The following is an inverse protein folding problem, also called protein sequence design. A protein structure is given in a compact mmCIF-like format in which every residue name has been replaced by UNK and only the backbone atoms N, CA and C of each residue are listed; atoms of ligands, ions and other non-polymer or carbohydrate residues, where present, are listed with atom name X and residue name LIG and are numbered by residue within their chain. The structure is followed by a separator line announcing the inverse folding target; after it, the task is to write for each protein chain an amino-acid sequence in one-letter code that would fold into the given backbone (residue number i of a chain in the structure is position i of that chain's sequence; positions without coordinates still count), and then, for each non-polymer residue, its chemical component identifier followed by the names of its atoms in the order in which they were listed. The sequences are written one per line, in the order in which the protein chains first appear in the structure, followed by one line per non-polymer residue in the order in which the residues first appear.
data_IF_538995856400
#
_entry.id   IF_538995856400
#
_cell.length_a   1.000
_cell.length_b   1.000
_cell.length_c   1.000
_cell.angle_alpha   90.00
_cell.angle_beta   90.00
_cell.angle_gamma   90.00
#
_symmetry.space_group_name_H-M   'P 1'
#
loop_
_entity.id
_entity.type
_entity.pdbx_description
1 polymer ?
#
# COMPACT_ATOMS: atom_id res chain seq x y z
N UNK A 1 -3.76 19.75 14.70
CA UNK A 1 -3.55 18.79 13.47
C UNK A 1 -3.33 18.87 12.00
N UNK A 2 -2.83 19.23 11.32
CA UNK A 2 -3.44 19.20 10.14
C UNK A 2 -2.39 18.76 8.91
N UNK A 3 -2.51 18.04 8.11
CA UNK A 3 -1.58 17.50 7.01
C UNK A 3 -1.07 18.55 6.02
N UNK A 4 -0.30 17.97 6.17
CA UNK A 4 1.87 18.76 5.36
C UNK A 4 1.25 19.24 4.05
N UNK A 5 0.83 18.14 3.71
CA UNK A 5 0.00 18.36 1.81
C UNK A 5 -1.35 17.93 1.83
N UNK A 6 -2.03 18.88 0.73
CA UNK A 6 -3.57 18.78 0.32
C UNK A 6 -3.53 16.99 0.25
N UNK A 7 -4.77 16.83 0.70
CA UNK A 7 -5.69 15.18 0.40
C UNK A 7 -5.20 14.36 -1.13
N UNK A 8 -5.04 15.20 -2.19
CA UNK A 8 -4.87 15.46 -3.76
C UNK A 8 -3.78 15.10 -3.97
N UNK A 9 -2.99 15.40 -3.34
CA UNK A 9 -0.84 15.50 -3.56
C UNK A 9 -0.27 14.35 -2.71
N UNK A 10 -1.28 13.61 -1.98
CA UNK A 10 -0.62 12.06 -1.14
C UNK A 10 -1.55 11.32 -2.08
N UNK A 11 -0.81 10.22 -2.72
CA UNK A 11 -1.15 8.75 -3.28
C UNK A 11 -0.94 7.67 -1.92
N UNK A 12 -1.84 6.87 -2.42
CA UNK A 12 -1.36 6.04 -1.54
C UNK A 12 -0.39 5.02 -1.35
N UNK A 13 0.17 5.04 -2.58
CA UNK A 13 1.68 4.09 -2.90
C UNK A 13 2.55 5.59 -1.10
N UNK A 14 2.12 6.54 -1.19
CA UNK A 14 3.07 7.85 -0.63
C UNK A 14 3.01 7.16 1.20
N UNK A 15 1.01 6.41 1.50
CA UNK A 15 0.87 6.06 2.83
C UNK A 15 1.44 4.75 2.94
N UNK A 16 1.48 3.63 1.67
CA UNK A 16 1.59 2.63 2.30
C UNK A 16 3.36 2.83 2.42
N UNK A 17 4.34 3.41 1.91
CA UNK A 17 5.85 3.41 1.91
C UNK A 17 5.79 4.00 3.25
N UNK A 18 5.50 4.61 4.13
CA UNK A 18 5.24 5.85 5.06
C UNK A 18 4.54 4.94 6.34
N UNK A 19 4.16 3.72 6.06
CA UNK A 19 4.34 2.98 7.30
C UNK A 19 3.92 1.47 7.08
N UNK A 20 4.34 1.02 5.79
CA UNK A 20 4.94 -0.46 5.76
C UNK A 20 6.28 -0.57 5.02
N UNK A 21 6.67 -1.76 5.82
CA UNK A 21 8.01 -2.39 5.31
C UNK A 21 8.04 -2.59 3.66
N UNK A 22 8.83 -2.22 2.82
CA UNK A 22 7.98 -2.45 1.11
C UNK A 22 8.33 -3.82 0.70
N UNK A 23 9.26 -4.21 1.54
CA UNK A 23 9.07 -6.03 0.97
C UNK A 23 7.91 -7.20 1.28
N UNK A 24 7.19 -7.07 0.55
CA UNK A 24 6.08 -7.76 0.62
C UNK A 24 5.99 -9.41 0.78
N UNK A 25 7.45 -9.53 -0.02
CA UNK A 25 7.85 -11.21 -0.59
C UNK A 25 8.94 -11.37 0.18
N UNK A 26 8.77 -11.56 1.87
CA UNK A 26 9.87 -12.20 2.47
C UNK A 26 10.39 -13.34 2.16
N UNK A 27 11.44 -13.53 1.29
CA UNK A 27 12.19 -14.73 0.96
C UNK A 27 12.93 -15.56 2.07
N UNK A 28 12.38 -16.49 2.22
CA UNK A 28 12.93 -17.54 3.49
C UNK A 28 13.97 -16.96 4.11
N UNK A 29 13.71 -17.03 5.54
CA UNK A 29 15.35 -16.27 6.17
C UNK A 29 15.71 -17.56 5.92
N UNK A 30 15.98 -18.96 6.05
CA UNK A 30 16.52 -19.58 6.12
C UNK A 30 17.60 -19.85 4.79
N UNK A 31 19.03 -20.01 4.91
CA UNK A 31 20.09 -20.10 4.09
C UNK A 31 19.52 -21.56 2.91
N UNK A 32 19.38 -21.20 1.50
CA UNK A 32 19.07 -22.29 1.06
C UNK A 32 20.30 -23.67 0.98
N UNK A 33 19.75 -24.93 0.55
CA UNK A 33 20.81 -25.58 0.46
C UNK A 33 21.68 -25.75 -0.66
N UNK A 34 22.92 -25.56 -0.76
CA UNK A 34 23.70 -24.98 -1.51
C UNK A 34 24.30 -26.59 -2.69
N UNK A 35 23.70 -27.83 -2.13
CA UNK A 35 24.09 -29.01 -2.60
C UNK A 35 22.80 -29.30 -3.68
N UNK A 36 21.57 -28.53 -3.37
CA UNK A 36 19.75 -29.01 -4.03
C UNK A 36 19.90 -27.96 -4.89
N UNK A 37 19.95 -28.33 -6.44
CA UNK A 37 19.53 -27.87 -7.69
C UNK A 37 19.03 -26.96 -7.51
N UNK A 38 17.65 -27.02 -6.83
CA UNK A 38 16.40 -25.85 -6.43
C UNK A 38 17.00 -25.42 -5.66
N UNK A 39 17.16 -25.57 -4.53
CA UNK A 39 17.61 -24.73 -3.50
C UNK A 39 18.56 -23.64 -3.71
N UNK A 40 19.94 -23.84 -4.33
CA UNK A 40 20.72 -22.68 -4.31
C UNK A 40 20.39 -21.75 -5.68
N UNK A 41 19.43 -22.11 -6.36
CA UNK A 41 18.69 -20.92 -7.48
C UNK A 41 17.20 -20.70 -7.44
N UNK A 42 16.20 -21.20 -6.39
CA UNK A 42 15.38 -20.16 -6.15
C UNK A 42 14.59 -19.30 -6.31
N UNK A 43 15.47 -18.67 -4.83
CA UNK A 43 15.27 -17.21 -4.60
C UNK A 43 15.87 -16.06 -6.37
N UNK A 44 16.62 -16.97 -7.16
CA UNK A 44 16.91 -15.74 -7.95
C UNK A 44 16.20 -16.32 -8.94
N UNK A 45 15.35 -17.42 -8.94
CA UNK A 45 14.25 -17.67 -9.95
C UNK A 45 12.93 -16.81 -9.63
N UNK A 46 12.37 -16.66 -8.32
CA UNK A 46 11.39 -16.15 -8.33
C UNK A 46 11.72 -14.84 -7.98
N UNK A 47 12.76 -13.76 -7.22
CA UNK A 47 12.85 -12.36 -7.30
C UNK A 47 12.32 -11.75 -8.57
N UNK A 48 12.98 -11.72 -9.84
CA UNK A 48 12.06 -11.24 -10.64
C UNK A 48 10.55 -11.11 -10.64
N UNK A 49 9.84 -12.44 -10.52
CA UNK A 49 8.37 -12.75 -10.24
C UNK A 49 7.68 -11.79 -9.36
N UNK A 50 8.36 -11.79 -8.05
CA UNK A 50 8.08 -11.10 -6.76
C UNK A 50 8.08 -9.54 -6.91
N UNK A 51 8.95 -9.35 -7.13
CA UNK A 51 9.36 -7.71 -7.60
C UNK A 51 8.61 -7.03 -9.00
N UNK A 52 8.38 -7.91 -9.67
CA UNK A 52 7.06 -7.81 -11.20
C UNK A 52 5.75 -7.03 -10.03
N UNK A 53 5.48 -8.46 -9.28
CA UNK A 53 4.19 -8.02 -8.47
C UNK A 53 3.97 -7.23 -7.06
N UNK A 54 5.19 -7.07 -6.68
CA UNK A 54 5.24 -5.50 -5.73
C UNK A 54 5.13 -4.43 -7.09
N UNK A 55 5.85 -4.24 -8.36
CA UNK A 55 5.32 -3.09 -8.81
C UNK A 55 3.99 -2.83 -9.25
N UNK A 56 3.54 -4.12 -9.54
CA UNK A 56 1.80 -3.62 -10.15
C UNK A 56 1.43 -3.39 -9.07
N UNK A 57 1.44 -4.13 -7.75
CA UNK A 57 0.92 -3.03 -6.36
C UNK A 57 1.71 -1.24 -6.19
N UNK A 58 2.87 -1.02 -6.24
CA UNK A 58 3.11 -0.07 -6.01
C UNK A 58 2.00 1.05 -7.48
N UNK A 59 2.22 -0.01 -8.18
CA UNK A 59 1.47 1.10 -9.61
C UNK A 59 0.17 1.72 -9.77
N UNK A 60 -0.57 0.39 -8.83
CA UNK A 60 -1.79 0.59 -8.76
C UNK A 60 -1.94 1.54 -7.20
N UNK A 61 -1.63 1.57 -6.50
CA UNK A 61 -1.55 2.70 -5.47
C UNK A 61 -1.24 3.66 -6.43
N UNK A 62 -0.62 4.09 -7.15
CA UNK A 62 0.40 5.43 -7.11
C UNK A 62 -1.42 5.86 -7.93
N UNK A 63 -1.98 5.37 -8.51
CA UNK A 63 -3.39 5.94 -9.21
C UNK A 63 -4.13 6.32 -8.32
N UNK A 64 -4.30 6.03 -7.09
CA UNK A 64 -5.68 6.50 -6.11
C UNK A 64 -5.14 7.94 -4.99
N UNK A 65 -5.24 8.48 -4.85
CA UNK A 65 -5.28 9.64 -3.38
C UNK A 65 -6.04 9.50 -2.95
N UNK A 66 -5.21 10.06 -1.33
CA UNK A 66 -5.74 10.56 0.02
C UNK A 66 -7.58 10.79 -0.30
N UNK A 67 -7.82 11.57 -0.90
CA UNK A 67 -9.29 12.71 -1.60
C UNK A 67 -10.21 11.59 -1.90
N UNK A 68 -9.22 10.63 -3.10
CA UNK A 68 -10.25 9.74 -3.53
C UNK A 68 -10.72 8.51 -2.66
N UNK A 69 -10.09 8.36 -1.69
CA UNK A 69 -10.42 7.43 -0.60
C UNK A 69 -11.32 8.19 0.36
N UNK A 70 -11.26 9.49 0.89
CA UNK A 70 -11.97 10.62 1.75
C UNK A 70 -13.55 10.57 0.66
N UNK A 71 -13.66 10.66 -0.55
CA UNK A 71 -14.48 11.09 -1.15
C UNK A 71 -15.47 9.51 -1.34
N UNK A 72 -15.05 8.71 -1.59
CA UNK A 72 -15.65 6.92 -1.36
C UNK A 72 -15.94 6.76 -0.20
N UNK A 73 -15.15 7.19 1.16
CA UNK A 73 -16.22 7.03 2.05
C UNK A 73 -16.45 8.06 2.75
N UNK A 74 -17.35 8.96 2.15
CA UNK A 74 -18.48 10.33 2.26
C UNK A 74 -19.51 9.54 0.95
N UNK A 75 -19.46 8.49 0.27
CA UNK A 75 -20.86 8.19 -0.23
C UNK A 75 -21.21 6.93 0.46
N UNK A 76 -20.38 6.34 1.20
CA UNK A 76 -20.97 5.45 2.48
C UNK A 76 -21.67 5.93 3.64
N UNK A 77 -22.01 7.43 3.91
CA UNK A 77 -22.16 8.25 5.24
C UNK A 77 -23.44 8.25 4.95
N UNK A 78 -24.37 7.64 5.98
CA UNK A 78 -26.01 7.73 5.35
C UNK A 78 -26.60 9.44 5.94
N UNK A 79 -27.59 9.14 5.25
CA UNK A 79 -28.55 10.29 5.77
C UNK A 79 -28.23 10.90 6.94
N UNK A 80 -28.68 10.50 7.62
CA UNK A 80 -28.22 10.27 9.39
C UNK A 80 -27.18 11.26 9.75
N UNK A 81 -25.86 10.73 9.30
CA UNK A 81 -24.50 11.59 10.01
C UNK A 81 -24.63 13.03 9.26
N UNK A 82 -25.39 13.89 8.62
CA UNK A 82 -25.69 15.11 8.03
C UNK A 82 -25.83 15.96 9.23
N UNK A 83 -26.52 15.16 10.20
CA UNK A 83 -27.11 15.91 11.06
C UNK A 83 -25.96 16.03 12.41
N UNK A 84 -25.06 15.24 12.40
CA UNK A 84 -23.62 16.26 13.38
C UNK A 84 -22.64 16.93 12.51
N UNK A 85 -23.60 17.96 12.49
CA UNK A 85 -22.33 19.26 12.39
C UNK A 85 -22.91 20.18 13.85
N UNK A 86 -21.30 19.75 14.28
CA UNK A 86 -21.48 20.51 15.82
C UNK A 86 -21.88 21.99 15.50
N UNK A 87 -22.54 22.43 15.79
CA UNK A 87 -23.32 24.22 15.95
C UNK A 87 -21.91 24.58 16.69
N UNK A 88 -20.96 25.11 16.11
CA UNK A 88 -20.43 26.45 16.73
C UNK A 88 -19.36 25.94 18.06
N UNK A 89 -17.80 26.12 18.07
CA UNK A 89 -17.26 26.98 18.59
C UNK A 89 -16.53 28.03 17.66
#
# INVERSE_FOLDING_TARGET
MQLAKKPGKISLIDVYRAVEDPEIFALHRGKPDQKCLVGKNIQRVLSPRFDKAQQALEDELATVTLEDIVNDINRFKPASLDAVREPGL
#
